data_IF_432180742021
#
_entry.id   IF_432180742021
#
_cell.length_a   1.000
_cell.length_b   1.000
_cell.length_c   1.000
_cell.angle_alpha   90.00
_cell.angle_beta   90.00
_cell.angle_gamma   90.00
#
_symmetry.space_group_name_H-M   'P 1'
#
loop_
_entity.id
_entity.type
_entity.pdbx_description
1 polymer ?
#
# COMPACT_ATOMS: atom_id res chain seq x y z
N UNK A 1 -29.86 15.20 8.39
CA UNK A 1 -28.84 14.23 9.07
C UNK A 1 -27.66 14.51 8.55
N UNK A 2 -26.95 14.61 9.33
CA UNK A 2 -25.12 14.91 9.34
C UNK A 2 -24.55 14.12 8.50
N UNK A 3 -23.57 14.63 6.97
CA UNK A 3 -23.10 13.42 5.99
C UNK A 3 -22.38 12.46 6.91
N UNK A 4 -21.96 11.36 6.77
CA UNK A 4 -21.52 10.41 7.31
C UNK A 4 -19.93 10.93 6.79
N UNK A 5 -18.86 10.68 8.46
CA UNK A 5 -17.24 10.51 8.28
C UNK A 5 -16.63 9.39 7.82
N UNK A 6 -16.40 9.79 6.20
CA UNK A 6 -15.49 8.51 5.85
C UNK A 6 -14.06 8.38 6.16
N UNK A 7 -13.55 7.01 5.86
CA UNK A 7 -12.37 6.50 6.02
C UNK A 7 -11.37 7.55 5.76
N UNK A 8 -11.43 7.83 4.38
CA UNK A 8 -10.75 8.62 3.48
C UNK A 8 -10.68 9.53 2.68
N UNK A 9 -10.19 10.36 1.37
CA UNK A 9 -10.84 11.28 0.63
C UNK A 9 -11.79 10.14 -0.22
N UNK A 10 -12.85 11.31 -0.07
CA UNK A 10 -14.15 10.82 -1.20
C UNK A 10 -13.84 11.07 -2.50
N UNK A 11 -15.12 11.07 -2.99
CA UNK A 11 -14.97 11.55 -4.90
C UNK A 11 -14.07 12.55 -5.01
N UNK A 12 -13.66 12.81 -6.29
CA UNK A 12 -13.24 14.01 -6.58
C UNK A 12 -13.85 15.43 -6.26
N UNK A 13 -13.83 15.94 -5.97
CA UNK A 13 -13.87 17.63 -5.68
C UNK A 13 -14.46 18.34 -7.08
N UNK A 14 -15.41 19.31 -6.94
CA UNK A 14 -15.34 19.76 -8.15
C UNK A 14 -14.52 20.53 -8.55
N UNK A 15 -13.34 20.84 -8.10
CA UNK A 15 -11.65 21.57 -7.95
C UNK A 15 -11.21 20.06 -9.01
N UNK A 16 -11.11 19.13 -8.45
CA UNK A 16 -10.32 18.01 -8.93
C UNK A 16 -11.22 18.05 -10.26
N UNK A 17 -12.25 17.88 -10.54
CA UNK A 17 -12.87 17.53 -11.69
C UNK A 17 -12.44 18.62 -12.72
N UNK A 18 -12.41 19.81 -12.38
CA UNK A 18 -11.68 20.67 -13.52
C UNK A 18 -10.83 20.80 -13.84
N UNK A 19 -9.71 20.21 -13.37
CA UNK A 19 -8.25 19.85 -13.27
C UNK A 19 -7.97 19.62 -13.86
N UNK A 20 -8.84 18.41 -13.89
CA UNK A 20 -8.54 16.56 -14.83
C UNK A 20 -9.25 16.98 -15.94
N UNK A 21 -9.97 17.68 -16.15
CA UNK A 21 -10.41 18.04 -17.56
C UNK A 21 -9.53 18.62 -18.44
N UNK A 22 -8.81 19.56 -17.42
CA UNK A 22 -7.27 20.31 -18.49
C UNK A 22 -6.18 19.72 -18.37
N UNK A 23 -6.27 18.41 -17.61
CA UNK A 23 -5.05 17.46 -17.79
C UNK A 23 -5.56 16.69 -19.36
N UNK A 24 -6.39 16.31 -19.16
CA UNK A 24 -6.94 15.64 -20.52
C UNK A 24 -6.74 16.51 -21.68
N UNK A 25 -7.11 17.33 -21.41
CA UNK A 25 -7.33 18.16 -22.52
C UNK A 25 -5.85 18.94 -23.38
N UNK A 26 -4.95 19.12 -22.60
CA UNK A 26 -3.50 19.45 -22.39
C UNK A 26 -2.73 18.06 -23.38
N UNK A 27 -3.27 16.85 -22.67
CA UNK A 27 -2.42 15.62 -23.54
C UNK A 27 -3.71 15.21 -24.94
N UNK A 28 -4.25 16.49 -25.23
CA UNK A 28 -5.28 15.84 -26.36
C UNK A 28 -5.60 14.40 -26.92
N UNK A 29 -6.31 13.88 -26.02
CA UNK A 29 -6.71 12.73 -25.65
C UNK A 29 -5.45 11.72 -25.47
N UNK A 30 -4.39 11.52 -25.71
CA UNK A 30 -3.46 10.84 -25.35
C UNK A 30 -3.02 10.43 -23.88
N UNK A 31 -3.64 9.08 -24.39
CA UNK A 31 -3.30 8.04 -23.19
C UNK A 31 -1.57 8.34 -22.72
N UNK A 32 -1.04 8.09 -23.44
CA UNK A 32 0.46 7.72 -23.06
C UNK A 32 1.49 8.93 -22.68
N UNK A 33 0.45 10.13 -22.78
CA UNK A 33 1.16 11.57 -22.05
C UNK A 33 0.94 11.91 -20.95
N UNK A 34 -0.47 10.73 -20.98
CA UNK A 34 -0.97 10.98 -18.70
C UNK A 34 -0.13 10.16 -18.42
N UNK A 35 -0.22 8.97 -18.86
CA UNK A 35 0.91 8.43 -17.69
C UNK A 35 2.53 8.35 -17.73
N UNK A 36 3.12 8.90 -19.36
CA UNK A 36 4.62 9.33 -18.29
C UNK A 36 4.53 10.65 -17.53
N UNK A 37 3.53 11.80 -17.73
CA UNK A 37 3.06 12.30 -16.37
C UNK A 37 3.21 12.03 -14.85
N UNK A 38 2.18 11.17 -14.74
CA UNK A 38 2.30 10.42 -13.79
C UNK A 38 3.35 9.77 -13.08
N UNK A 39 4.12 9.22 -13.79
CA UNK A 39 5.30 8.41 -13.89
C UNK A 39 6.35 8.83 -13.49
N UNK A 40 6.29 10.34 -14.47
CA UNK A 40 7.43 11.46 -14.33
C UNK A 40 7.36 11.95 -12.36
N UNK A 41 6.05 12.39 -12.04
CA UNK A 41 5.39 12.67 -10.71
C UNK A 41 5.94 11.70 -10.05
N UNK A 42 5.88 10.08 -10.09
CA UNK A 42 5.86 9.67 -8.79
C UNK A 42 7.57 9.24 -8.67
N UNK A 43 8.03 9.21 -9.71
CA UNK A 43 9.41 9.43 -10.31
C UNK A 43 10.68 10.31 -9.89
N UNK A 44 9.88 11.36 -9.71
CA UNK A 44 10.89 12.30 -9.12
C UNK A 44 10.67 12.51 -7.29
N UNK A 45 8.85 11.89 -6.88
CA UNK A 45 9.22 12.19 -5.21
C UNK A 45 10.14 11.53 -4.61
N UNK A 46 10.35 10.20 -5.43
CA UNK A 46 10.88 8.77 -4.74
C UNK A 46 12.46 8.64 -5.43
N UNK A 47 12.80 9.52 -6.26
CA UNK A 47 14.04 9.74 -6.62
C UNK A 47 14.55 8.72 -7.64
N UNK A 48 13.69 7.75 -8.45
CA UNK A 48 13.92 6.75 -9.60
C UNK A 48 13.29 7.35 -10.76
N UNK A 49 14.57 6.63 -11.65
CA UNK A 49 14.44 7.62 -13.21
C UNK A 49 13.08 6.40 -13.86
N UNK A 50 13.12 5.41 -13.47
CA UNK A 50 12.22 4.15 -14.69
C UNK A 50 10.98 4.23 -13.57
N UNK A 51 9.45 4.83 -13.98
CA UNK A 51 8.71 4.44 -13.50
C UNK A 51 7.86 3.81 -14.30
N UNK A 52 6.53 3.13 -14.28
CA UNK A 52 5.73 2.51 -15.10
C UNK A 52 4.33 2.54 -14.05
N UNK A 53 3.24 2.82 -14.69
CA UNK A 53 1.73 3.39 -14.21
C UNK A 53 0.88 1.86 -14.64
N UNK A 54 0.75 1.46 -13.23
CA UNK A 54 -0.62 0.41 -13.65
C UNK A 54 -2.03 0.73 -13.12
N UNK A 55 -2.96 0.27 -13.83
CA UNK A 55 -4.86 0.46 -13.12
C UNK A 55 -4.82 -0.41 -11.89
N UNK A 56 -4.05 -0.68 -11.63
CA UNK A 56 -4.16 -1.39 -10.34
C UNK A 56 -2.84 -1.69 -9.24
N UNK A 57 -3.36 -1.79 -8.15
CA UNK A 57 -2.00 -2.34 -7.06
C UNK A 57 -1.79 -3.96 -7.49
N UNK A 58 -2.77 -4.53 -7.85
CA UNK A 58 -2.54 -6.30 -8.09
C UNK A 58 -1.61 -6.83 -9.12
N UNK A 59 -2.40 -5.67 -10.24
CA UNK A 59 -1.52 -5.99 -11.43
C UNK A 59 -0.08 -5.31 -11.60
N UNK A 60 0.31 -4.54 -10.43
CA UNK A 60 1.79 -3.88 -10.57
C UNK A 60 2.33 -4.85 -9.56
N UNK A 61 2.09 -5.53 -8.53
CA UNK A 61 2.43 -6.78 -7.47
C UNK A 61 2.77 -7.40 -8.73
N UNK A 62 1.72 -8.44 -9.22
CA UNK A 62 1.68 -9.37 -9.77
C UNK A 62 3.13 -8.89 -11.20
N UNK A 63 3.18 -7.89 -12.17
CA UNK A 63 3.64 -7.60 -12.80
C UNK A 63 5.39 -7.52 -12.35
N UNK A 64 5.63 -6.79 -11.18
CA UNK A 64 6.74 -6.89 -10.57
C UNK A 64 7.41 -8.48 -10.32
N UNK A 65 6.25 -8.92 -9.51
CA UNK A 65 6.87 -10.22 -9.18
C UNK A 65 7.49 -10.99 -10.36
N UNK A 66 7.01 -11.37 -11.30
CA UNK A 66 7.46 -11.65 -12.43
C UNK A 66 8.85 -11.44 -13.17
N UNK A 67 9.01 -9.70 -13.04
CA UNK A 67 9.86 -9.39 -13.59
C UNK A 67 11.21 -10.01 -13.11
N UNK A 68 11.25 -10.15 -11.24
CA UNK A 68 11.87 -10.39 -10.71
C UNK A 68 12.16 -11.92 -10.84
N UNK A 69 11.40 -12.66 -11.39
CA UNK A 69 12.04 -13.97 -11.77
C UNK A 69 10.94 -14.60 -10.76
N UNK A 70 10.16 -13.71 -9.42
CA UNK A 70 9.27 -15.06 -8.68
C UNK A 70 8.65 -15.59 -8.86
N UNK A 71 8.18 -15.39 -10.38
CA UNK A 71 6.67 -16.63 -10.77
C UNK A 71 7.32 -17.80 -11.39
N UNK A 72 8.97 -17.93 -11.57
CA UNK A 72 9.36 -19.15 -12.23
C UNK A 72 9.57 -20.19 -11.01
N UNK A 73 8.65 -20.42 -10.14
CA UNK A 73 9.02 -21.55 -9.04
C UNK A 73 10.08 -20.76 -8.28
N UNK A 74 10.12 -21.61 -6.77
CA UNK A 74 10.95 -21.24 -6.05
C UNK A 74 10.10 -20.59 -4.44
N UNK A 75 10.65 -19.61 -3.60
CA UNK A 75 10.00 -19.48 -2.26
C UNK A 75 9.91 -17.51 -2.38
N UNK A 76 8.82 -17.18 -2.27
CA UNK A 76 8.91 -15.96 -1.57
C UNK A 76 8.52 -15.48 -0.11
N UNK A 77 9.71 -14.55 0.17
CA UNK A 77 9.64 -14.18 2.06
C UNK A 77 8.99 -12.79 2.22
N UNK A 78 7.67 -12.74 2.83
CA UNK A 78 6.89 -12.17 2.95
C UNK A 78 6.34 -12.13 4.40
N UNK A 79 5.62 -10.55 4.96
CA UNK A 79 4.88 -10.42 6.33
C UNK A 79 4.18 -11.54 6.10
N UNK A 80 3.73 -11.63 7.32
CA UNK A 80 2.23 -12.32 7.81
C UNK A 80 0.88 -11.74 7.91
N UNK A 81 1.44 -10.43 8.13
CA UNK A 81 0.88 -9.32 8.04
C UNK A 81 0.69 -8.14 7.28
N UNK A 82 -0.28 -8.02 6.18
CA UNK A 82 -0.50 -7.07 5.27
C UNK A 82 -1.66 -6.91 4.39
N UNK A 83 -1.60 -6.33 3.22
CA UNK A 83 -2.53 -6.58 2.58
C UNK A 83 -2.88 -6.98 1.79
N UNK A 84 -4.43 -7.64 1.67
CA UNK A 84 -5.44 -8.63 1.31
C UNK A 84 -4.63 -8.95 -0.61
N UNK A 85 -4.34 -7.72 -1.05
CA UNK A 85 -3.84 -7.91 -2.73
C UNK A 85 -2.85 -8.29 -2.71
N UNK A 86 -1.58 -8.17 -1.70
CA UNK A 86 -0.63 -8.70 -1.90
C UNK A 86 -0.54 -10.17 -1.94
N UNK A 87 -1.19 -10.82 -0.81
CA UNK A 87 -1.81 -12.84 -1.07
C UNK A 87 -2.33 -12.46 -2.16
N UNK A 88 -3.14 -12.44 -2.51
CA UNK A 88 -3.95 -12.74 -4.26
C UNK A 88 -2.88 -12.58 -5.11
N UNK A 89 -1.72 -11.22 -5.26
CA UNK A 89 -0.89 -11.10 -6.52
C UNK A 89 0.22 -12.67 -6.35
N UNK A 90 0.97 -12.68 -4.77
CA UNK A 90 1.98 -13.95 -4.06
C UNK A 90 1.19 -14.78 -5.33
N UNK A 91 -0.49 -15.46 -4.62
CA UNK A 91 -0.78 -16.49 -4.83
C UNK A 91 -1.20 -16.78 -6.78
N UNK A 92 -1.44 -15.74 -7.16
CA UNK A 92 -1.28 -15.74 -8.80
C UNK A 92 -0.11 -15.85 -9.18
N UNK A 93 1.31 -15.69 -8.60
CA UNK A 93 2.83 -15.65 -9.09
C UNK A 93 3.14 -17.05 -8.95
N UNK A 94 2.04 -18.15 -8.44
CA UNK A 94 2.35 -19.51 -8.31
C UNK A 94 3.63 -20.23 -7.60
N UNK A 95 4.06 -19.08 -6.72
CA UNK A 95 5.44 -19.45 -6.11
C UNK A 95 4.79 -19.80 -4.68
N UNK A 96 5.93 -20.22 -3.80
CA UNK A 96 5.64 -21.06 -2.66
C UNK A 96 5.96 -19.42 -1.88
N UNK A 97 4.53 -19.18 -1.04
CA UNK A 97 4.88 -18.72 0.51
C UNK A 97 5.74 -18.52 1.70
N UNK A 98 6.44 -18.01 2.03
CA UNK A 98 6.84 -18.42 3.17
C UNK A 98 7.02 -17.18 4.02
N UNK A 99 6.10 -17.22 5.15
CA UNK A 99 5.11 -16.25 6.12
C UNK A 99 6.44 -15.46 7.08
N UNK A 100 6.53 -14.37 7.16
CA UNK A 100 7.30 -14.13 8.21
C UNK A 100 6.43 -13.17 9.32
N UNK A 101 6.85 -13.78 10.92
CA UNK A 101 5.96 -12.70 11.94
C UNK A 101 6.81 -11.16 11.75
N UNK A 102 5.70 -10.38 12.13
CA UNK A 102 6.22 -8.44 12.10
C UNK A 102 6.72 -8.58 13.52
N UNK A 103 7.37 -7.23 13.76
CA UNK A 103 7.51 -6.52 14.76
C UNK A 103 6.39 -5.69 15.50
N UNK A 104 6.41 -5.72 17.09
CA UNK A 104 5.23 -5.75 17.56
C UNK A 104 5.11 -4.14 17.47
N UNK A 105 5.80 -3.56 17.01
CA UNK A 105 5.64 -1.82 17.39
C UNK A 105 5.57 -1.70 15.92
N UNK A 106 5.99 -1.53 14.50
CA UNK A 106 6.08 -1.26 13.58
C UNK A 106 5.48 -2.14 12.20
N UNK A 107 4.86 -3.05 13.16
CA UNK A 107 3.60 -3.51 12.66
C UNK A 107 4.70 -4.04 10.79
N UNK A 108 5.67 -4.01 10.60
CA UNK A 108 6.20 -4.34 9.68
C UNK A 108 7.45 -5.48 9.80
N UNK A 109 7.74 -5.73 8.80
CA UNK A 109 8.71 -7.52 8.56
C UNK A 109 9.65 -7.07 8.71
N UNK A 110 10.91 -7.17 9.90
CA UNK A 110 12.26 -6.42 9.85
C UNK A 110 13.77 -7.58 9.55
N UNK A 111 14.75 -7.47 9.26
CA UNK A 111 15.69 -8.47 8.58
C UNK A 111 16.30 -9.84 9.18
N UNK A 112 15.74 -9.60 10.39
CA UNK A 112 16.24 -11.00 11.16
C UNK A 112 14.92 -12.05 11.37
N UNK A 113 13.69 -11.44 11.21
CA UNK A 113 12.19 -12.16 11.16
C UNK A 113 12.65 -13.09 9.33
N UNK A 114 12.85 -11.72 8.13
CA UNK A 114 13.25 -12.21 7.20
C UNK A 114 14.24 -13.44 6.55
N UNK A 115 15.11 -13.23 7.32
CA UNK A 115 15.99 -14.22 7.55
C UNK A 115 15.60 -15.83 7.82
N UNK A 116 15.32 -15.49 9.13
CA UNK A 116 14.78 -17.17 9.68
C UNK A 116 13.80 -17.96 8.79
N UNK A 117 13.33 -17.10 7.78
CA UNK A 117 12.11 -17.75 6.85
C UNK A 117 12.84 -18.37 5.56
N UNK A 118 13.93 -17.43 5.48
CA UNK A 118 14.91 -17.82 4.07
C UNK A 118 15.34 -19.15 3.69
N UNK A 119 15.58 -19.78 2.40
CA UNK A 119 16.12 -20.80 2.36
C UNK A 119 16.75 -20.92 1.14
N UNK A 120 17.34 -21.90 0.72
CA UNK A 120 18.16 -22.10 -0.82
C UNK A 120 17.13 -21.94 -2.22
N UNK A 121 16.03 -22.01 -1.98
CA UNK A 121 14.88 -21.83 -2.81
C UNK A 121 14.59 -20.61 -2.39
N UNK A 122 14.89 -19.76 -1.88
CA UNK A 122 14.31 -18.08 -1.94
C UNK A 122 14.54 -17.71 -3.12
N UNK A 123 13.91 -16.61 -3.81
CA UNK A 123 14.00 -15.93 -5.35
C UNK A 123 13.65 -14.37 -4.85
N UNK A 124 12.57 -14.13 -3.70
CA UNK A 124 12.70 -13.06 -3.78
C UNK A 124 11.76 -12.40 -2.48
N UNK A 125 12.68 -11.05 -1.90
CA UNK A 125 11.86 -10.98 -0.87
C UNK A 125 11.42 -9.89 -0.62
N UNK A 126 9.88 -9.35 -0.17
CA UNK A 126 8.73 -8.85 0.53
C UNK A 126 9.06 -7.85 1.09
N UNK A 127 9.25 -6.84 0.81
CA UNK A 127 9.41 -5.62 2.34
C UNK A 127 7.71 -5.00 2.52
N UNK A 128 6.90 -4.37 2.90
CA UNK A 128 5.41 -4.15 3.26
C UNK A 128 5.61 -2.43 4.07
N UNK A 129 5.32 -1.52 3.72
CA UNK A 129 5.17 -0.44 4.56
C UNK A 129 4.37 0.04 5.07
N UNK A 130 3.55 -0.82 5.90
CA UNK A 130 1.65 -1.06 6.41
C UNK A 130 1.29 0.46 6.84
N UNK A 131 0.64 0.92 6.87
CA UNK A 131 -0.07 2.21 7.21
C UNK A 131 0.87 3.63 6.91
N UNK A 132 2.17 3.21 5.87
CA UNK A 132 3.17 4.38 5.50
C UNK A 132 4.41 4.11 6.20
N UNK A 133 4.08 2.89 6.99
CA UNK A 133 5.25 2.59 8.49
C UNK A 133 6.79 1.83 7.28
N UNK A 134 7.58 2.55 7.47
CA UNK A 134 8.60 2.24 6.55
C UNK A 134 9.99 1.64 7.06
N UNK A 135 9.79 1.21 8.33
CA UNK A 135 10.67 0.85 9.52
C UNK A 135 10.73 -0.73 8.74
N UNK A 136 12.40 -1.38 8.88
CA UNK A 136 12.70 -2.23 8.25
C UNK A 136 13.29 -2.59 7.28
N UNK A 137 12.80 -1.70 6.32
CA UNK A 137 13.21 -1.47 5.02
C UNK A 137 14.73 -1.53 4.48
N UNK A 138 15.54 -0.96 5.58
CA UNK A 138 16.90 -0.47 5.26
C UNK A 138 17.67 -2.10 5.84
N UNK A 139 17.26 -2.45 6.53
CA UNK A 139 17.80 -4.03 7.13
C UNK A 139 17.42 -4.94 5.98
N UNK A 140 15.86 -4.87 5.56
CA UNK A 140 15.63 -6.01 4.09
C UNK A 140 16.54 -5.88 3.48
N UNK A 141 16.66 -4.43 2.68
CA UNK A 141 17.95 -4.22 1.92
C UNK A 141 19.54 -4.75 1.98
N UNK A 142 19.20 -4.78 3.15
CA UNK A 142 20.93 -5.07 3.74
C UNK A 142 20.48 -6.43 3.36
N UNK A 143 19.97 -7.38 3.68
CA UNK A 143 19.55 -8.68 3.92
C UNK A 143 19.30 -9.30 2.47
N UNK A 144 19.05 -8.16 1.33
CA UNK A 144 18.68 -8.64 -0.13
C UNK A 144 20.22 -8.76 -0.31
N UNK A 145 20.74 -7.61 -0.45
CA UNK A 145 21.87 -7.54 -1.06
C UNK A 145 22.66 -8.63 -0.69
N UNK A 146 23.16 -8.84 0.64
CA UNK A 146 23.86 -9.94 1.23
C UNK A 146 23.86 -11.47 0.69
N UNK A 147 22.49 -11.70 0.16
CA UNK A 147 22.40 -12.87 -0.08
C UNK A 147 21.79 -13.01 -1.53
N UNK A 148 22.44 -11.69 -2.32
CA UNK A 148 22.15 -11.65 -3.81
C UNK A 148 20.73 -11.87 -4.25
N UNK A 149 20.19 -11.64 -3.73
CA UNK A 149 18.17 -11.68 -3.88
C UNK A 149 17.56 -10.32 -4.07
N UNK A 150 16.69 -10.54 -5.00
CA UNK A 150 15.69 -9.13 -5.27
C UNK A 150 15.02 -8.55 -4.06
N UNK A 151 14.68 -7.32 -3.49
CA UNK A 151 14.10 -7.04 -2.53
C UNK A 151 13.33 -6.29 -3.64
N UNK A 152 11.65 -6.60 -3.10
CA UNK A 152 10.12 -5.81 -3.96
C UNK A 152 9.85 -5.30 -2.38
N UNK A 153 9.85 -3.91 -2.75
CA UNK A 153 9.54 -3.10 -1.81
C UNK A 153 7.57 -2.40 -2.00
N UNK A 154 7.47 -2.94 -1.24
CA UNK A 154 5.65 -2.42 -1.38
C UNK A 154 4.98 -1.03 -0.36
N UNK A 155 4.52 -0.07 -0.79
CA UNK A 155 4.17 0.93 -0.35
C UNK A 155 3.31 1.45 -0.74
N UNK A 156 1.72 0.79 -0.40
CA UNK A 156 0.35 1.52 -0.75
C UNK A 156 -0.17 2.74 0.19
N UNK A 157 0.97 3.67 0.55
CA UNK A 157 -0.12 4.81 1.13
C UNK A 157 1.30 5.68 1.98
N UNK A 158 2.28 4.92 1.87
CA UNK A 158 3.44 5.89 2.56
C UNK A 158 4.42 6.43 1.66
N UNK A 159 4.24 7.28 0.02
CA UNK A 159 4.38 7.65 -0.87
C UNK A 159 4.87 9.25 -0.12
N UNK A 160 6.68 9.67 0.11
CA UNK A 160 7.27 10.77 0.34
C UNK A 160 7.68 10.02 1.88
N UNK A 161 7.52 9.27 2.50
CA UNK A 161 8.42 8.84 3.78
C UNK A 161 9.58 9.10 3.60
N UNK A 162 10.43 8.41 4.38
CA UNK A 162 12.18 8.74 4.29
C UNK A 162 12.23 7.58 5.60
N UNK A 163 13.11 6.67 5.53
CA UNK A 163 14.45 6.36 6.61
C UNK A 163 16.24 6.97 6.10
N UNK A 164 16.50 7.63 7.20
CA UNK A 164 17.45 8.75 6.59
C UNK A 164 17.16 10.16 5.91
N UNK A 165 17.83 9.65 4.54
CA UNK A 165 17.55 10.74 3.67
C UNK A 165 17.29 9.95 2.47
N UNK A 166 16.61 8.39 2.39
CA UNK A 166 16.29 8.18 1.44
C UNK A 166 14.96 7.87 1.23
N UNK A 167 14.28 8.54 0.38
CA UNK A 167 12.88 8.19 0.13
C UNK A 167 12.26 6.45 -0.14
N UNK A 168 11.00 6.41 1.13
CA UNK A 168 10.65 5.52 0.15
C UNK A 168 10.22 5.16 -0.82
N UNK A 169 10.18 3.57 -1.33
CA UNK A 169 10.69 3.50 -3.06
C UNK A 169 11.93 2.82 -3.66
N UNK A 170 13.09 3.44 -2.94
CA UNK A 170 13.99 3.67 -3.31
C UNK A 170 15.03 2.38 -2.51
N UNK A 171 14.39 1.32 -1.58
CA UNK A 171 14.99 0.03 -1.02
C UNK A 171 15.04 -1.10 -1.74
N UNK A 172 14.05 -1.36 -2.42
CA UNK A 172 13.66 -2.33 -3.76
C UNK A 172 14.66 -2.43 -5.05
N UNK A 173 14.91 -3.58 -5.33
CA UNK A 173 15.30 -3.58 -6.67
C UNK A 173 13.87 -2.96 -7.83
N UNK A 174 12.76 -3.71 -6.97
CA UNK A 174 11.75 -2.67 -7.62
C UNK A 174 11.02 -2.63 -6.35
N UNK A 175 10.51 -1.64 -6.40
CA UNK A 175 9.10 -0.75 -5.55
C UNK A 175 7.91 -0.54 -6.34
N UNK A 176 6.85 -1.08 -5.43
CA UNK A 176 5.26 -0.79 -5.95
C UNK A 176 4.53 0.58 -4.92
N UNK A 177 4.17 1.54 -6.19
CA UNK A 177 3.98 2.56 -5.05
C UNK A 177 2.46 2.89 -5.27
N UNK A 178 1.55 2.29 -4.37
CA UNK A 178 0.26 2.32 -4.49
C UNK A 178 -0.37 3.96 -4.60
N UNK A 179 -1.47 4.59 -5.42
CA UNK A 179 -2.20 5.66 -5.43
C UNK A 179 -2.85 5.61 -4.62
N UNK A 180 -3.40 4.89 -4.12
CA UNK A 180 -4.58 4.61 -3.12
C UNK A 180 -6.07 4.09 -4.19
N UNK A 181 -6.59 3.55 -3.18
CA UNK A 181 -7.89 3.18 -3.71
C UNK A 181 -9.22 4.33 -3.31
N UNK A 182 -10.05 4.03 -2.10
CA UNK A 182 -10.67 4.93 -1.52
C UNK A 182 -9.73 5.31 -0.57
N UNK A 183 -8.45 5.07 -0.27
CA UNK A 183 -7.57 4.96 1.05
C UNK A 183 -6.43 5.40 0.70
N UNK A 184 -5.94 6.38 1.49
CA UNK A 184 -4.30 7.32 1.86
C UNK A 184 -4.40 8.73 0.39
N UNK A 185 -3.52 9.23 0.77
CA UNK A 185 -3.27 10.90 0.07
C UNK A 185 -3.74 10.72 -0.98
N UNK A 186 -3.54 9.96 -2.21
CA UNK A 186 -3.62 10.32 -3.61
C UNK A 186 -5.35 10.35 -3.85
N UNK A 187 -5.95 8.72 -3.10
CA UNK A 187 -7.05 8.18 -4.10
C UNK A 187 -7.64 8.14 -5.14
N UNK A 188 -6.66 8.01 -6.52
CA UNK A 188 -6.92 8.19 -7.98
C UNK A 188 -7.09 6.64 -8.30
N UNK A 189 -6.54 5.64 -7.63
CA UNK A 189 -6.49 4.46 -7.69
C UNK A 189 -5.14 4.03 -8.66
N UNK A 190 -4.79 2.59 -8.95
CA UNK A 190 -3.55 1.92 -9.58
C UNK A 190 -2.36 2.22 -8.81
N UNK A 191 -1.29 1.92 -9.32
CA UNK A 191 -0.15 2.30 -8.61
C UNK A 191 1.08 2.43 -10.04
N UNK A 192 2.17 2.73 -9.44
CA UNK A 192 3.42 3.09 -9.96
C UNK A 192 4.72 2.37 -9.57
N UNK A 193 4.92 1.56 -10.59
CA UNK A 193 5.96 0.25 -10.57
C UNK A 193 7.51 1.25 -10.91
N UNK A 194 8.57 1.35 -9.55
CA UNK A 194 9.80 2.17 -9.75
C UNK A 194 10.68 1.23 -9.53
N UNK A 195 11.96 2.00 -10.14
CA UNK A 195 13.55 0.77 -10.52
C UNK A 195 14.17 1.78 -10.59
N UNK A 196 15.58 1.31 -11.13
CA UNK A 196 16.63 2.09 -11.50
C UNK A 196 17.34 1.55 -13.07
N UNK A 197 16.11 0.00 -13.15
CA UNK A 197 17.10 -1.08 -14.09
C UNK A 197 15.98 -0.22 -14.94
N UNK A 198 16.63 -0.23 -16.25
CA UNK A 198 15.60 0.11 -17.51
C UNK A 198 15.00 -1.02 -18.23
N UNK A 199 15.71 -2.21 -17.78
CA UNK A 199 15.75 -3.37 -18.80
C UNK A 199 14.41 -3.66 -18.18
N UNK A 200 14.23 -3.81 -16.61
CA UNK A 200 13.07 -3.75 -15.75
C UNK A 200 12.06 -3.37 -15.71
N UNK A 201 12.62 -2.20 -16.08
CA UNK A 201 11.55 -0.90 -16.72
C UNK A 201 10.58 -1.54 -17.87
N UNK A 202 11.19 -1.53 -18.78
CA UNK A 202 11.37 -2.04 -20.37
C UNK A 202 10.07 -3.64 -20.27
N UNK A 203 10.19 -4.30 -19.27
CA UNK A 203 9.73 -5.40 -19.50
C UNK A 203 8.43 -5.71 -18.21
N UNK A 204 8.25 -4.21 -17.82
CA UNK A 204 7.39 -4.31 -17.20
C UNK A 204 6.31 -3.62 -17.86
N UNK A 205 6.61 -2.40 -18.93
CA UNK A 205 5.81 -2.30 -19.72
C UNK A 205 5.27 -3.09 -20.20
N UNK A 206 5.53 -3.74 -21.29
CA UNK A 206 5.44 -5.10 -22.34
C UNK A 206 4.73 -5.83 -21.84
N UNK A 207 4.73 -6.07 -20.33
CA UNK A 207 3.35 -6.84 -19.19
C UNK A 207 2.33 -6.53 -19.13
N UNK A 208 2.26 -5.05 -18.82
CA UNK A 208 1.21 -3.61 -18.72
C UNK A 208 0.45 -3.79 -20.11
N UNK A 209 0.96 -3.69 -21.36
CA UNK A 209 0.54 -3.50 -22.76
C UNK A 209 0.05 -4.81 -23.12
N UNK A 210 -0.26 -5.86 -22.66
CA UNK A 210 -0.67 -7.15 -23.29
C UNK A 210 0.15 -8.49 -23.52
N UNK A 211 1.66 -7.99 -23.11
CA UNK A 211 2.61 -8.73 -23.54
C UNK A 211 3.16 -8.19 -24.58
N UNK A 212 2.97 -7.05 -25.37
CA UNK A 212 3.23 -6.58 -26.63
C UNK A 212 4.60 -5.55 -26.24
N UNK A 213 5.57 -5.32 -26.82
CA UNK A 213 6.46 -4.35 -26.75
C UNK A 213 5.52 -3.08 -27.60
N UNK A 214 6.66 -1.78 -27.20
CA UNK A 214 6.09 -0.83 -27.86
C UNK A 214 6.27 -0.81 -28.96
N UNK A 215 5.76 0.07 -30.06
CA UNK A 215 5.74 0.39 -31.54
C UNK A 215 7.02 1.12 -31.59
N UNK A 216 8.26 0.54 -32.58
CA UNK A 216 9.59 1.08 -32.59
C UNK A 216 9.21 2.09 -34.29
N UNK A 217 8.42 2.52 -34.46
CA UNK A 217 8.16 3.10 -35.74
C UNK A 217 6.91 3.58 -35.88
N UNK A 218 6.75 4.89 -36.69
CA UNK A 218 5.52 5.58 -36.83
C UNK A 218 4.48 4.73 -37.67
N UNK A 219 5.15 4.07 -38.05
CA UNK A 219 4.36 2.72 -39.03
C UNK A 219 3.86 1.46 -38.38
N UNK A 220 4.56 1.29 -37.28
CA UNK A 220 3.68 0.51 -36.27
C UNK A 220 2.97 1.21 -35.15
N UNK A 221 2.69 2.28 -35.29
CA UNK A 221 1.51 3.02 -34.20
C UNK A 221 0.65 3.41 -35.61
N UNK A 222 0.67 2.99 -36.71
CA UNK A 222 -0.52 3.80 -37.61
C UNK A 222 -1.23 1.87 -37.63
N UNK A 223 -1.34 0.90 -37.03
CA UNK A 223 -2.05 0.15 -36.86
C UNK A 223 -1.59 -1.33 -37.65
N UNK A 224 0.50 -1.39 -37.22
CA UNK A 224 0.94 -2.64 -37.42
C UNK A 224 0.79 -3.67 -36.54
N UNK A 225 1.15 -4.73 -37.19
CA UNK A 225 0.85 -5.98 -36.01
C UNK A 225 2.32 -5.80 -34.94
N UNK A 226 1.38 -5.44 -33.80
CA UNK A 226 1.73 -5.91 -32.16
C UNK A 226 2.46 -6.97 -32.03
N UNK A 227 3.95 -6.44 -31.29
CA UNK A 227 4.76 -8.07 -31.37
C UNK A 227 4.73 -8.59 -29.78
N UNK A 228 3.99 -9.56 -29.71
CA UNK A 228 3.82 -10.19 -28.55
C UNK A 228 5.41 -10.77 -28.22
N UNK A 229 5.59 -10.35 -27.22
CA UNK A 229 6.62 -10.98 -26.18
C UNK A 229 7.21 -11.80 -25.03
N UNK A 230 5.94 -11.86 -24.47
CA UNK A 230 5.03 -12.56 -23.09
C UNK A 230 3.86 -12.81 -23.40
N UNK A 231 3.66 -13.03 -21.97
CA UNK A 231 2.28 -13.54 -21.47
C UNK A 231 1.97 -11.88 -20.64
N UNK A 232 1.04 -11.33 -20.76
CA UNK A 232 0.69 -10.24 -20.10
C UNK A 232 -0.34 -9.73 -20.09
N UNK A 233 -1.39 -8.29 -19.90
CA UNK A 233 -2.59 -8.14 -19.62
C UNK A 233 -2.73 -6.90 -19.73
N UNK A 234 -4.01 -6.45 -20.59
CA UNK A 234 -4.04 -4.58 -20.54
C UNK A 234 -4.22 -4.23 -19.11
N UNK A 235 -3.28 -3.68 -18.40
CA UNK A 235 -3.31 -3.01 -17.16
C UNK A 235 -2.70 -1.72 -16.95
N UNK A 236 -3.13 -0.86 -18.23
CA UNK A 236 -3.00 0.86 -18.48
C UNK A 236 -4.22 1.19 -17.56
N UNK A 237 -3.51 1.93 -16.72
CA UNK A 237 -4.15 3.44 -16.19
C UNK A 237 -5.48 3.55 -17.08
N UNK A 238 -6.20 3.86 -17.07
CA UNK A 238 -7.38 4.72 -17.58
C UNK A 238 -7.22 6.01 -17.62
N UNK A 239 -7.43 7.35 -18.54
CA UNK A 239 -6.81 8.51 -18.67
C UNK A 239 -7.68 9.13 -17.34
N UNK A 240 -9.02 8.65 -16.92
CA UNK A 240 -9.35 9.52 -15.82
C UNK A 240 -8.88 9.07 -14.65
N UNK A 241 -7.88 7.73 -14.69
CA UNK A 241 -7.29 8.02 -13.25
C UNK A 241 -5.74 8.47 -13.29
N UNK A 242 -5.20 8.38 -14.77
CA UNK A 242 -4.13 9.46 -14.95
C UNK A 242 -4.45 10.90 -14.34
N UNK A 243 -5.60 11.32 -14.57
CA UNK A 243 -5.32 12.72 -14.90
C UNK A 243 -5.98 12.91 -13.49
N UNK A 244 -6.67 12.28 -12.39
CA UNK A 244 -7.17 12.09 -10.94
C UNK A 244 -5.49 12.51 -10.29
N UNK A 245 -4.79 11.14 -10.37
CA UNK A 245 -3.26 11.08 -9.85
C UNK A 245 -2.49 12.56 -10.38
N UNK A 246 -2.94 12.57 -11.32
CA UNK A 246 -1.76 14.18 -11.67
C UNK A 246 -1.98 15.39 -10.81
N UNK A 247 -2.91 15.67 -10.78
CA UNK A 247 -3.70 16.45 -9.90
C UNK A 247 -3.43 16.19 -8.82
N UNK A 248 -3.74 15.34 -8.13
CA UNK A 248 -3.51 15.66 -6.99
C UNK A 248 -1.42 15.06 -6.20
N UNK A 249 -1.39 14.34 -7.37
CA UNK A 249 0.07 14.35 -7.27
C UNK A 249 0.83 15.82 -7.04
N UNK A 250 0.59 16.40 -8.09
CA UNK A 250 0.91 18.06 -8.44
C UNK A 250 0.62 19.03 -7.05
N UNK A 251 -0.33 18.65 -6.23
CA UNK A 251 -0.75 18.80 -4.34
C UNK A 251 -0.02 18.13 -3.31
N UNK A 252 0.63 17.49 -3.78
CA UNK A 252 0.89 15.94 -3.00
C UNK A 252 1.41 16.53 -1.77
N UNK A 253 2.45 17.84 -1.52
CA UNK A 253 3.08 18.70 -0.18
C UNK A 253 2.13 19.06 0.39
N UNK A 254 1.51 19.54 0.22
CA UNK A 254 0.08 20.01 0.45
C UNK A 254 -0.75 19.58 1.29
N UNK A 255 -1.43 18.34 0.57
CA UNK A 255 -2.05 16.80 1.30
C UNK A 255 -1.29 16.51 2.05
N UNK A 256 0.00 16.26 2.02
CA UNK A 256 0.82 15.86 3.37
C UNK A 256 0.61 16.23 4.41
N UNK A 257 1.27 18.02 4.05
CA UNK A 257 0.75 18.81 5.67
C UNK A 257 -0.51 18.66 5.86
N UNK A 258 -1.60 18.55 5.44
CA UNK A 258 -2.86 18.68 5.75
C UNK A 258 -3.16 17.44 6.17
N UNK A 259 -2.81 16.44 6.03
CA UNK A 259 -2.82 14.77 6.53
C UNK A 259 -1.77 14.87 7.91
N UNK A 260 -0.73 15.50 8.09
CA UNK A 260 0.06 16.07 9.50
C UNK A 260 -0.78 16.35 10.59
N UNK A 261 -1.66 17.43 9.91
CA UNK A 261 -2.39 18.30 11.15
C UNK A 261 -3.39 17.31 11.42
N UNK A 262 -3.86 16.58 10.98
CA UNK A 262 -5.44 15.69 10.96
C UNK A 262 -4.72 14.40 11.91
N UNK A 263 -3.41 13.59 11.74
CA UNK A 263 -2.77 12.59 12.52
C UNK A 263 -2.39 13.19 13.98
N UNK A 264 -1.91 15.00 14.22
CA UNK A 264 -1.69 15.68 15.03
C UNK A 264 -2.63 15.65 15.97
N UNK A 265 -3.81 15.82 15.24
CA UNK A 265 -4.83 16.49 16.23
C UNK A 265 -5.75 14.92 16.54
N UNK A 266 -5.54 13.83 16.08
CA UNK A 266 -6.28 12.88 16.82
C UNK A 266 -4.72 12.01 18.10
N UNK A 267 -3.69 12.36 17.67
CA UNK A 267 -2.65 11.99 18.95
C UNK A 267 -2.88 12.92 20.16
N UNK A 268 -3.61 14.31 19.99
CA UNK A 268 -3.60 15.19 21.03
C UNK A 268 -4.81 14.43 21.85
N UNK A 269 -5.64 14.09 21.25
CA UNK A 269 -7.36 13.90 22.20
C UNK A 269 -6.74 12.32 22.77
N UNK A 270 -6.05 11.24 21.89
CA UNK A 270 -5.83 9.88 21.87
C UNK A 270 -5.00 9.53 22.73
N UNK A 271 -3.53 10.65 22.89
CA UNK A 271 -2.31 10.00 23.59
C UNK A 271 -2.73 9.52 25.15
N UNK A 272 -3.50 9.89 25.88
CA UNK A 272 -3.63 9.61 27.49
C UNK A 272 -4.56 8.04 27.58
N UNK A 273 -5.36 7.56 26.50
CA UNK A 273 -6.13 6.73 26.63
C UNK A 273 -5.45 5.49 27.13
N UNK A 274 -5.99 4.38 28.43
CA UNK A 274 -4.77 3.81 28.71
C UNK A 274 -5.07 2.25 27.43
N UNK A 275 -6.31 2.44 27.24
CA UNK A 275 -6.31 1.07 25.94
C UNK A 275 -6.46 1.23 24.85
N UNK A 276 -5.45 2.43 24.59
CA UNK A 276 -4.77 2.53 23.25
C UNK A 276 -3.67 2.39 22.85
N UNK A 277 -2.95 2.18 21.90
CA UNK A 277 -1.49 2.12 21.52
C UNK A 277 -1.81 2.83 19.97
N UNK A 278 -1.30 4.04 20.08
CA UNK A 278 -1.05 4.71 18.99
C UNK A 278 -0.23 4.72 17.76
N UNK A 279 -0.05 4.98 16.66
CA UNK A 279 0.68 4.79 15.34
C UNK A 279 2.02 5.21 15.82
N UNK A 280 3.37 4.21 15.91
CA UNK A 280 4.64 4.87 16.19
C UNK A 280 5.31 5.07 15.48
N UNK A 281 5.99 6.50 15.75
CA UNK A 281 6.72 6.99 14.37
C UNK A 281 8.08 6.15 14.28
N UNK A 282 8.57 6.24 12.85
CA UNK A 282 9.67 5.60 12.75
C UNK A 282 10.96 6.71 13.58
N UNK A 283 12.26 5.79 13.79
CA UNK A 283 12.90 6.20 14.62
C UNK A 283 13.66 6.88 14.17
N UNK A 284 14.29 6.04 12.74
CA UNK A 284 15.25 6.61 11.84
C UNK A 284 14.83 7.52 10.30
N UNK A 285 13.25 7.82 10.04
CA UNK A 285 12.87 8.08 9.12
C UNK A 285 11.43 9.39 9.64
N UNK A 286 10.87 9.48 8.49
CA UNK A 286 9.70 10.43 8.25
C UNK A 286 8.43 9.25 7.80
N UNK A 287 7.69 9.15 8.40
CA UNK A 287 6.48 8.59 8.02
C UNK A 287 5.30 9.24 7.50
N UNK A 288 4.89 9.16 5.84
CA UNK A 288 3.63 9.29 5.82
C UNK A 288 2.60 8.37 5.89
N UNK A 289 1.81 8.76 6.88
CA UNK A 289 0.50 7.94 7.34
C UNK A 289 -0.36 7.53 6.09
N UNK A 290 -0.85 6.63 5.64
CA UNK A 290 -1.91 6.31 4.78
C UNK A 290 -3.16 6.51 5.54
N UNK A 291 -3.25 6.01 7.12
CA UNK A 291 -4.11 5.79 8.06
C UNK A 291 -3.60 6.06 9.01
N UNK A 292 -5.09 6.87 9.96
CA UNK A 292 -4.80 6.60 11.74
C UNK A 292 -4.98 5.41 11.96
N UNK A 293 -4.10 4.38 12.60
CA UNK A 293 -4.47 3.04 12.61
C UNK A 293 -3.98 2.97 14.16
N UNK A 294 -5.12 2.65 14.52
CA UNK A 294 -5.14 2.39 16.20
C UNK A 294 -4.86 1.48 16.69
N UNK A 295 -4.42 0.43 17.81
CA UNK A 295 -4.20 -0.52 18.62
C UNK A 295 -5.30 -0.41 19.66
N UNK A 296 -5.86 -1.21 19.93
CA UNK A 296 -6.65 -1.43 20.94
C UNK A 296 -5.88 -2.92 21.84
N UNK A 297 -5.80 -2.63 23.49
CA UNK A 297 -5.01 -2.80 24.50
C UNK A 297 -5.01 -4.12 24.13
N UNK A 298 -4.18 -5.20 24.84
CA UNK A 298 -3.92 -6.50 24.99
C UNK A 298 -5.36 -7.22 25.74
N UNK A 299 -5.83 -6.57 26.30
CA UNK A 299 -6.87 -7.01 26.90
C UNK A 299 -8.58 -7.45 25.88
N UNK A 300 -7.94 -6.59 24.72
CA UNK A 300 -9.32 -6.65 24.13
C UNK A 300 -9.24 -7.69 22.86
N UNK A 301 -10.27 -8.16 22.37
CA UNK A 301 -10.38 -9.62 21.50
C UNK A 301 -10.41 -9.17 19.93
N UNK A 302 -10.43 -9.75 19.00
CA UNK A 302 -11.10 -9.44 17.76
C UNK A 302 -12.70 -8.87 18.01
N UNK A 303 -13.18 -9.65 18.15
CA UNK A 303 -14.70 -10.03 18.55
C UNK A 303 -14.90 -8.65 19.51
N UNK A 304 -14.33 -7.83 20.61
CA UNK A 304 -14.38 -6.31 20.69
C UNK A 304 -14.26 -5.52 19.63
N UNK A 305 -13.36 -5.82 18.84
CA UNK A 305 -12.41 -4.50 18.13
C UNK A 305 -13.98 -4.63 17.05
N UNK A 306 -14.11 -5.86 17.05
CA UNK A 306 -15.41 -5.79 15.75
C UNK A 306 -17.09 -5.55 16.47
N UNK A 307 -16.79 -5.38 17.12
CA UNK A 307 -18.20 -4.69 18.22
C UNK A 307 -18.09 -3.40 18.42
N UNK A 308 -16.69 -2.70 18.72
CA UNK A 308 -16.80 -1.14 18.31
C UNK A 308 -16.31 -0.64 16.95
N UNK A 309 -15.91 -1.08 16.35
CA UNK A 309 -15.95 -1.30 14.58
C UNK A 309 -17.66 -0.75 14.25
N UNK A 310 -18.89 -2.03 14.97
CA UNK A 310 -19.76 -1.74 14.67
C UNK A 310 -20.48 -0.79 15.51
N UNK A 311 -19.90 -0.44 16.55
CA UNK A 311 -20.53 0.93 17.40
C UNK A 311 -20.03 2.30 16.61
N UNK A 312 -19.21 2.90 15.87
CA UNK A 312 -18.96 3.38 15.14
C UNK A 312 -20.05 3.72 14.10
N UNK A 313 -19.66 2.71 13.06
CA UNK A 313 -20.63 2.39 12.00
C UNK A 313 -21.98 2.94 12.72
N UNK A 314 -22.96 2.70 13.56
CA UNK A 314 -23.95 3.13 14.27
C UNK A 314 -24.39 4.39 14.12
N UNK A 315 -23.21 5.31 14.21
CA UNK A 315 -22.59 6.77 14.71
C UNK A 315 -22.40 6.97 13.59
N UNK A 316 -22.75 6.50 12.22
CA UNK A 316 -22.10 7.34 10.68
C UNK A 316 -20.62 7.64 10.65
N UNK A 317 -19.58 7.20 11.71
CA UNK A 317 -18.62 6.85 11.94
C UNK A 317 -17.78 5.90 11.04
N UNK A 318 -16.94 6.01 9.90
CA UNK A 318 -16.74 4.63 9.51
C UNK A 318 -15.19 3.79 9.60
N UNK A 319 -15.35 3.12 10.28
CA UNK A 319 -13.82 2.18 10.79
C UNK A 319 -14.04 1.02 10.12
N UNK A 320 -12.62 0.85 10.17
CA UNK A 320 -12.17 -0.72 9.04
C UNK A 320 -10.75 -1.53 9.66
N UNK A 321 -10.33 -2.80 9.94
CA UNK A 321 -10.06 -3.30 9.98
C UNK A 321 -8.40 -3.44 8.31
N UNK A 322 -7.53 -2.72 8.34
CA UNK A 322 -6.13 -2.20 7.62
C UNK A 322 -5.80 -3.48 7.03
N UNK A 323 -5.69 -4.45 7.57
CA UNK A 323 -4.42 -5.47 7.83
C UNK A 323 -4.88 -6.63 7.73
N UNK A 324 -4.79 -8.00 7.09
CA UNK A 324 -5.23 -9.18 7.52
C UNK A 324 -3.81 -10.05 7.69
N UNK A 325 -4.23 -11.20 8.45
CA UNK A 325 -3.02 -12.53 9.09
C UNK A 325 -3.02 -12.95 6.90
N UNK A 326 -2.49 -13.21 6.01
CA UNK A 326 -2.18 -13.39 5.11
C UNK A 326 -2.32 -15.15 4.99
N UNK A 327 -1.63 -15.88 6.14
CA UNK A 327 -1.60 -16.85 5.81
C UNK A 327 -3.01 -17.51 6.42
N UNK A 328 -3.95 -16.88 7.12
CA UNK A 328 -5.24 -17.20 7.50
C UNK A 328 -6.26 -17.23 6.61
N UNK A 329 -6.09 -16.47 5.29
CA UNK A 329 -6.87 -16.22 4.43
C UNK A 329 -6.85 -17.45 3.55
N UNK A 330 -8.28 -18.54 3.63
CA UNK A 330 -8.62 -19.71 3.08
C UNK A 330 -8.21 -19.39 1.47
N UNK A 331 -8.55 -18.47 1.20
CA UNK A 331 -8.49 -18.28 -0.74
C UNK A 331 -7.00 -18.23 -1.20
N UNK A 332 -6.40 -17.79 -0.18
CA UNK A 332 -4.78 -17.16 -0.33
C UNK A 332 -4.23 -18.90 -0.04
N UNK A 333 -4.08 -19.80 0.04
CA UNK A 333 -3.75 -21.32 0.40
C UNK A 333 -3.62 -21.77 -0.86
N UNK A 334 -2.03 -22.38 -1.26
CA UNK A 334 -2.19 -22.56 -2.64
C UNK A 334 -2.28 -24.32 -2.65
N UNK A 335 -1.89 -25.23 -1.30
CA UNK A 335 -1.92 -26.30 -1.00
C UNK A 335 -2.54 -26.96 0.84
N UNK A 336 -3.70 -27.71 0.62
CA UNK A 336 -4.36 -27.80 2.01
C UNK A 336 -2.84 -28.21 3.09
N UNK A 337 -2.16 -29.24 2.46
CA UNK A 337 -1.00 -29.61 2.83
C UNK A 337 0.16 -29.07 3.47
N UNK A 338 0.36 -27.68 3.08
CA UNK A 338 1.48 -27.19 3.66
C UNK A 338 1.29 -25.72 3.97
N UNK A 339 0.00 -25.02 4.32
CA UNK A 339 -0.28 -24.07 4.61
C UNK A 339 0.30 -23.86 5.97
N UNK A 340 1.05 -22.92 5.72
CA UNK A 340 1.34 -22.22 7.40
C UNK A 340 -0.20 -21.54 7.59
N UNK A 341 -0.22 -21.71 9.30
CA UNK A 341 -1.72 -21.32 9.71
C UNK A 341 -1.16 -19.57 10.71
N UNK A 342 -2.66 -18.90 10.96
CA UNK A 342 -2.02 -17.92 11.57
C UNK A 342 -1.68 -17.96 13.11
N UNK A 343 -1.36 -19.28 13.68
CA UNK A 343 -1.13 -20.02 14.86
C UNK A 343 0.49 -19.67 14.92
N UNK A 344 1.14 -19.78 14.29
CA UNK A 344 2.51 -19.76 13.58
C UNK A 344 2.77 -18.27 13.96
N UNK A 345 1.88 -17.26 13.58
CA UNK A 345 3.03 -15.40 13.72
C UNK A 345 1.77 -14.96 14.58
N UNK A 346 1.64 -14.90 15.75
CA UNK A 346 1.46 -14.79 17.03
C UNK A 346 1.08 -13.36 17.27
N UNK A 347 2.65 -12.41 16.63
CA UNK A 347 2.50 -11.41 16.54
C UNK A 347 1.26 -10.16 15.64
N UNK A 348 1.76 -11.12 14.47
CA UNK A 348 0.90 -10.68 13.14
C UNK A 348 -0.48 -11.03 13.56
N UNK A 349 -1.24 -12.01 14.22
CA UNK A 349 -2.48 -12.38 14.63
C UNK A 349 -3.04 -11.54 15.64
N UNK A 350 -2.33 -11.38 16.73
CA UNK A 350 -2.68 -10.29 17.96
C UNK A 350 -2.29 -8.18 17.63
N UNK A 351 -1.80 -8.62 16.38
CA UNK A 351 -1.93 -6.76 15.69
C UNK A 351 -3.16 -6.79 15.05
N UNK A 352 -3.50 -7.79 14.05
CA UNK A 352 -4.61 -8.08 13.15
C UNK A 352 -5.66 -8.09 14.20
N UNK A 353 -6.47 -8.53 15.20
CA UNK A 353 -6.91 -8.78 16.23
C UNK A 353 -7.48 -7.45 16.46
N UNK A 354 -6.91 -6.31 16.77
CA UNK A 354 -6.89 -5.56 17.71
C UNK A 354 -6.58 -3.47 17.12
N UNK A 355 -6.57 -3.89 15.37
CA UNK A 355 -6.01 -2.88 15.29
C UNK A 355 -7.74 -2.09 14.27
N UNK A 356 -7.51 -0.84 14.48
CA UNK A 356 -8.79 -0.42 14.32
C UNK A 356 -8.15 1.34 12.79
N UNK A 357 -8.38 1.19 11.67
CA UNK A 357 -8.62 2.68 11.06
C UNK A 357 -9.37 2.83 11.39
N UNK A 358 -9.12 4.80 11.42
CA UNK A 358 -10.09 5.76 11.97
C UNK A 358 -10.16 6.49 10.95
N UNK A 359 -11.07 7.46 10.38
CA UNK A 359 -11.22 8.13 9.39
C UNK A 359 -9.77 8.72 9.08
N UNK A 360 -9.61 9.28 8.16
CA UNK A 360 -7.95 9.51 8.26
C UNK A 360 -8.26 10.49 6.61
N UNK A 361 -8.53 12.20 6.60
CA UNK A 361 -8.78 12.75 5.48
C UNK A 361 -8.28 14.00 5.03
N UNK A 362 -8.00 15.26 4.21
CA UNK A 362 -7.42 16.30 4.28
C UNK A 362 -9.01 16.93 4.52
N UNK A 363 -10.12 16.72 4.52
CA UNK A 363 -11.78 17.03 4.30
C UNK A 363 -12.23 16.72 5.98
N UNK A 364 -11.99 16.16 6.69
CA UNK A 364 -11.84 16.69 8.49
C UNK A 364 -11.86 17.78 8.81
N UNK A 365 -12.70 18.43 9.39
CA UNK A 365 -12.61 19.50 10.63
C UNK A 365 -12.45 18.75 12.34
N UNK A 366 -11.50 19.91 12.41
CA UNK A 366 -11.13 19.41 14.02
C UNK A 366 -12.67 18.91 14.80
N UNK A 367 -14.04 19.49 14.54
CA UNK A 367 -14.90 19.13 14.80
C UNK A 367 -15.26 17.72 14.50
N UNK A 368 -15.00 17.15 13.63
CA UNK A 368 -15.16 15.93 13.13
C UNK A 368 -14.27 14.78 13.88
N UNK A 369 -13.10 15.25 13.55
CA UNK A 369 -11.75 14.18 15.12
C UNK A 369 -12.30 14.33 16.26
N UNK A 370 -13.03 15.38 16.38
CA UNK A 370 -13.62 15.22 17.88
C UNK A 370 -14.21 14.60 18.31
N UNK A 371 -15.51 14.34 17.10
CA UNK A 371 -16.63 13.61 17.12
C UNK A 371 -16.61 12.26 17.19
N UNK A 372 -15.30 11.89 16.17
CA UNK A 372 -14.73 10.39 16.19
C UNK A 372 -13.78 9.97 17.25
N UNK A 373 -13.21 10.40 17.93
CA UNK A 373 -12.22 10.46 19.81
C UNK A 373 -13.54 10.05 20.66
N UNK A 374 -14.49 10.63 20.78
CA UNK A 374 -15.43 10.80 21.80
C UNK A 374 -16.59 9.88 21.62
N UNK A 375 -16.82 9.22 20.34
CA UNK A 375 -17.51 8.00 20.07
C UNK A 375 -16.47 6.60 20.15
N UNK A 376 -15.24 6.65 19.91
CA UNK A 376 -14.69 5.95 19.96
C UNK A 376 -14.02 5.54 21.35
N UNK A 377 -14.32 6.74 22.20
CA UNK A 377 -13.68 6.23 23.77
C UNK A 377 -15.04 5.76 24.69
N UNK A 378 -15.90 6.47 23.65
CA UNK A 378 -17.66 5.66 24.66
C UNK A 378 -17.89 3.97 24.20
N UNK A 379 -17.47 3.66 23.20
CA UNK A 379 -17.66 2.49 22.52
C UNK A 379 -16.52 1.45 22.81
N UNK A 380 -15.30 2.15 23.59
CA UNK A 380 -14.59 0.84 24.00
C UNK A 380 -15.27 1.31 25.61
N UNK A 381 -15.42 1.71 26.33
CA UNK A 381 -16.18 1.86 28.00
C UNK A 381 -17.35 0.49 27.35
N UNK A 382 -18.06 1.43 26.97
CA UNK A 382 -19.10 0.23 26.62
C UNK A 382 -18.95 -1.43 26.14
N UNK A 383 -17.80 -1.71 25.24
CA UNK A 383 -16.80 -3.06 24.90
C UNK A 383 -16.51 -3.72 26.50
N UNK A 384 -15.68 -2.52 27.33
CA UNK A 384 -15.21 -2.99 28.58
C UNK A 384 -16.15 -3.34 29.53
N UNK A 385 -17.52 -2.73 29.53
CA UNK A 385 -18.72 -2.93 30.58
C UNK A 385 -19.01 -4.24 30.10
N UNK A 386 -19.17 -4.66 28.69
CA UNK A 386 -20.08 -6.02 28.33
C UNK A 386 -19.17 -7.22 28.67
N UNK A 387 -17.92 -7.26 29.18
CA UNK A 387 -16.95 -8.53 29.41
C UNK A 387 -17.45 -8.68 31.02
#
# INVERSE_FOLDING_TARGET
MSEPIRLGPVDPTRADWTDMQQEMRAARGELHVLLERVESLVGHIVARPCAVAFASTGAAIEAALDALGGARGGEIVLPALGPVVLGHAVNRASSACRYADVDPKSMTLLGDHAESRMTDATRVIVGVSNHGQPAGLNELASLAARNELPLLEINLGGLGGRIGRDPVGRFGRVSVIGLGDREGPIGSQGAVVVTNDDTLAQALRVRRNNGCAEPKSDWEKLGGIARVECAGWDSRMSAVQAALAIVRLTRFEKICTELEEVFHSYVRRLAMHPDLVLPAPCADGTVRWSHFAIRLGERYSRDDRDGIIQGLLRHDIAATSVVGVLPSEVALRHEPKRCETASEFPVAQRAADRIIALPFSTELSEHDVDLVCQTLQVMIERQSILR
#
